data_IF_522662495526
#
_entry.id   IF_522662495526
#
_cell.length_a   1.000
_cell.length_b   1.000
_cell.length_c   1.000
_cell.angle_alpha   90.00
_cell.angle_beta   90.00
_cell.angle_gamma   90.00
#
_symmetry.space_group_name_H-M   'P 1'
#
loop_
_entity.id
_entity.type
_entity.pdbx_description
1 polymer ?
#
# COMPACT_ATOMS: atom_id res chain seq x y z
N UNK A 1 2.80 7.77 -0.03
CA UNK A 1 3.26 6.66 0.41
C UNK A 1 2.75 5.74 1.74
N UNK A 2 1.90 4.75 1.94
CA UNK A 2 1.74 4.26 2.93
C UNK A 2 2.24 3.03 3.26
N UNK A 3 2.73 2.64 4.74
CA UNK A 3 3.10 1.12 5.45
C UNK A 3 3.27 1.11 6.66
N UNK A 4 2.58 0.02 7.43
CA UNK A 4 2.12 0.19 8.63
C UNK A 4 1.97 -0.70 9.22
N UNK A 5 1.30 -0.98 10.28
CA UNK A 5 0.81 -2.69 11.25
C UNK A 5 -0.23 -2.45 12.12
N UNK A 6 -1.33 -2.71 12.07
CA UNK A 6 -1.42 -4.05 11.31
C UNK A 6 -2.21 -3.84 9.63
N UNK A 7 -1.80 -4.08 8.70
CA UNK A 7 -2.58 -4.09 7.27
C UNK A 7 -4.12 -4.27 7.09
N UNK A 8 -4.47 -5.33 8.32
CA UNK A 8 -6.25 -5.24 7.90
C UNK A 8 -6.39 -3.80 9.04
N UNK A 9 -5.85 -3.16 9.76
CA UNK A 9 -6.27 -2.30 10.91
C UNK A 9 -6.06 -0.86 10.26
N UNK A 10 -4.91 0.12 10.98
CA UNK A 10 -4.66 1.18 10.34
C UNK A 10 -4.29 1.36 8.64
N UNK A 11 -3.66 0.45 8.62
CA UNK A 11 -3.40 0.25 6.71
C UNK A 11 -4.74 0.93 5.72
N UNK A 12 -5.20 -0.23 5.65
CA UNK A 12 -6.85 -0.65 5.11
C UNK A 12 -7.51 0.69 5.69
N UNK A 13 -7.48 0.93 6.94
CA UNK A 13 -8.54 2.42 7.18
C UNK A 13 -7.81 3.85 6.76
N UNK A 14 -6.71 3.69 6.69
CA UNK A 14 -5.82 4.87 5.38
C UNK A 14 -6.09 5.23 4.52
N UNK A 15 -6.06 3.73 4.01
CA UNK A 15 -5.83 3.68 2.54
C UNK A 15 -7.68 3.85 1.78
N UNK A 16 -8.32 3.42 2.66
CA UNK A 16 -10.15 4.19 2.51
C UNK A 16 -10.23 5.36 2.14
N UNK A 17 -9.73 6.33 3.94
CA UNK A 17 -9.64 7.95 3.98
C UNK A 17 -9.49 8.37 3.09
N UNK A 18 -8.09 7.70 2.61
CA UNK A 18 -7.28 8.57 1.78
C UNK A 18 -7.32 8.75 0.11
N UNK A 19 -8.41 7.56 -0.16
CA UNK A 19 -8.79 7.18 -1.44
C UNK A 19 -10.26 8.17 -1.83
N UNK A 20 -11.15 8.75 -0.70
CA UNK A 20 -12.34 8.75 -0.75
C UNK A 20 -11.82 10.47 -0.84
N UNK A 21 -10.48 11.47 -0.15
CA UNK A 21 -9.97 12.32 -0.31
C UNK A 21 -9.66 12.40 -1.34
N UNK A 22 -9.53 11.63 -2.61
CA UNK A 22 -8.70 11.94 -4.32
C UNK A 22 -7.23 11.94 -4.24
N UNK A 23 -6.50 11.58 -3.26
CA UNK A 23 -5.20 11.28 -2.86
C UNK A 23 -4.23 9.75 -4.22
N UNK A 24 -3.44 10.35 -4.49
CA UNK A 24 -3.17 9.67 -5.37
C UNK A 24 -2.14 8.53 -4.43
N UNK A 25 -2.55 7.14 -4.13
CA UNK A 25 -2.09 6.20 -3.07
C UNK A 25 -1.11 5.43 -3.62
N UNK A 26 -0.24 5.05 -3.24
CA UNK A 26 1.13 3.74 -2.86
C UNK A 26 1.16 3.06 -1.98
N UNK A 27 1.01 2.05 -1.70
CA UNK A 27 1.19 0.88 -0.88
C UNK A 27 2.44 0.29 -1.28
N UNK A 28 3.29 0.24 -0.03
CA UNK A 28 4.55 -0.71 -0.13
C UNK A 28 4.17 -2.10 0.75
N UNK A 29 3.96 -3.31 -0.09
CA UNK A 29 3.23 -4.28 0.36
C UNK A 29 4.75 -5.31 1.53
N UNK A 30 5.74 -5.00 1.47
CA UNK A 30 6.81 -5.18 2.19
C UNK A 30 7.09 -4.20 3.07
N UNK A 31 6.32 -3.43 3.29
CA UNK A 31 6.44 -2.27 4.47
C UNK A 31 4.99 -2.55 5.19
N UNK A 32 3.49 -3.17 5.16
CA UNK A 32 2.82 -3.60 5.58
C UNK A 32 2.97 -5.30 6.84
N UNK A 33 2.31 -4.85 7.61
CA UNK A 33 2.79 -6.33 8.49
C UNK A 33 0.61 -6.53 9.36
N UNK A 34 0.50 -7.78 8.97
CA UNK A 34 -0.85 -8.25 9.78
C UNK A 34 0.08 -9.76 10.16
N UNK A 35 -1.08 -9.95 11.08
CA UNK A 35 -0.62 -10.86 11.86
C UNK A 35 -1.07 -12.14 11.80
N UNK A 36 -2.02 -12.16 10.25
CA UNK A 36 -2.67 -13.06 9.41
C UNK A 36 -2.20 -12.71 8.19
N UNK A 37 -1.47 -13.95 7.44
CA UNK A 37 -0.40 -13.22 6.72
C UNK A 37 -1.68 -13.66 5.41
N UNK A 38 -2.93 -14.55 5.54
CA UNK A 38 -3.60 -14.43 4.87
C UNK A 38 -4.72 -13.52 4.46
N UNK A 39 -5.09 -12.50 5.18
CA UNK A 39 -5.38 -11.35 5.55
C UNK A 39 -4.66 -10.11 4.88
N UNK A 40 -2.90 -10.09 5.19
CA UNK A 40 -2.35 -9.33 4.50
C UNK A 40 -2.49 -9.63 2.69
N UNK A 41 -1.63 -10.91 2.53
CA UNK A 41 -2.40 -11.65 1.18
C UNK A 41 -3.70 -10.83 0.16
N UNK A 42 -4.75 -10.87 0.80
CA UNK A 42 -5.78 -10.69 0.28
C UNK A 42 -5.81 -9.31 0.35
N UNK A 43 -5.59 -8.34 1.12
CA UNK A 43 -5.29 -6.83 1.20
C UNK A 43 -4.77 -6.20 0.37
N UNK A 44 -3.22 -7.17 0.30
CA UNK A 44 -2.20 -6.64 -0.99
C UNK A 44 -2.27 -6.84 -2.36
N UNK A 45 -2.90 -8.33 -2.33
CA UNK A 45 -3.22 -8.64 -4.03
C UNK A 45 -4.43 -8.05 -4.55
N UNK A 46 -5.92 -7.89 -3.40
CA UNK A 46 -7.16 -8.11 -3.90
C UNK A 46 -7.95 -6.10 -3.82
N UNK A 47 -8.06 -6.14 -3.00
CA UNK A 47 -8.01 -5.14 -2.02
C UNK A 47 -7.49 -3.58 -2.65
N UNK A 48 -6.32 -3.39 -1.84
CA UNK A 48 -5.94 -2.32 -2.11
C UNK A 48 -5.69 -1.68 -3.74
N UNK A 49 -5.26 -3.16 -4.76
CA UNK A 49 -5.13 -2.58 -5.83
C UNK A 49 -6.13 -1.55 -6.90
N UNK A 50 -7.28 -1.24 -6.05
CA UNK A 50 -8.95 -1.03 -6.47
C UNK A 50 -8.60 0.56 -6.00
N UNK A 51 -8.38 1.24 -5.17
CA UNK A 51 -7.85 2.14 -4.89
C UNK A 51 -5.84 2.92 -4.61
N UNK A 52 -5.12 2.25 -4.85
CA UNK A 52 -3.94 2.32 -4.57
C UNK A 52 -3.31 1.51 -5.26
N UNK A 53 -2.08 1.89 -5.99
CA UNK A 53 -0.61 1.59 -6.43
C UNK A 53 0.00 0.60 -5.18
N UNK A 54 -0.10 -0.49 -5.09
CA UNK A 54 1.02 -1.83 -5.31
C UNK A 54 2.42 -2.16 -5.21
N UNK A 55 3.36 -1.75 -4.05
CA UNK A 55 4.47 -2.13 -4.80
C UNK A 55 5.56 -2.27 -3.79
N UNK A 56 6.39 -3.59 -4.46
CA UNK A 56 7.58 -3.18 -3.54
C UNK A 56 8.66 -2.44 -3.17
N UNK A 57 9.21 -1.87 -1.96
CA UNK A 57 10.06 -1.45 -1.93
C UNK A 57 10.84 -0.76 -2.90
N UNK A 58 11.44 -2.14 -3.56
CA UNK A 58 12.34 -2.03 -4.68
C UNK A 58 11.90 -1.57 -5.94
N UNK A 59 10.26 -1.39 -6.34
CA UNK A 59 9.85 -0.98 -7.99
C UNK A 59 9.79 0.71 -7.31
N UNK A 60 9.14 0.81 -5.84
CA UNK A 60 8.62 2.39 -5.74
C UNK A 60 10.07 2.82 -5.82
N UNK A 61 11.26 2.71 -5.12
CA UNK A 61 12.68 3.46 -5.15
C UNK A 61 13.13 3.66 -6.35
N UNK A 62 13.28 2.67 -7.69
CA UNK A 62 13.25 2.90 -9.10
C UNK A 62 12.36 4.04 -9.62
N UNK A 63 11.29 3.68 -9.39
CA UNK A 63 9.79 5.25 -10.31
C UNK A 63 10.82 6.40 -9.34
N UNK A 64 10.74 6.41 -7.94
CA UNK A 64 11.59 7.29 -7.63
C UNK A 64 12.83 8.00 -8.13
N UNK A 65 13.68 7.60 -8.61
CA UNK A 65 14.79 7.69 -9.35
C UNK A 65 14.49 8.18 -11.12
N UNK A 66 13.44 7.60 -11.37
CA UNK A 66 12.91 7.95 -13.27
C UNK A 66 12.24 9.22 -13.07
N UNK A 67 11.63 9.29 -12.31
CA UNK A 67 11.13 10.77 -11.71
C UNK A 67 11.87 11.72 -12.01
N UNK A 68 12.93 11.80 -11.28
CA UNK A 68 14.00 12.76 -10.87
C UNK A 68 14.95 13.09 -12.26
N UNK A 69 15.10 12.02 -13.46
CA UNK A 69 15.62 12.90 -14.51
C UNK A 69 14.80 13.51 -15.40
#
# INVERSE_FOLDING_TARGET
MLTGIATSGVVLSTVRQAADLDYRLTVLAGGCLDSDPEVHDVLTRKVFPRQADVLSVAEWTKRLTADRS
#
